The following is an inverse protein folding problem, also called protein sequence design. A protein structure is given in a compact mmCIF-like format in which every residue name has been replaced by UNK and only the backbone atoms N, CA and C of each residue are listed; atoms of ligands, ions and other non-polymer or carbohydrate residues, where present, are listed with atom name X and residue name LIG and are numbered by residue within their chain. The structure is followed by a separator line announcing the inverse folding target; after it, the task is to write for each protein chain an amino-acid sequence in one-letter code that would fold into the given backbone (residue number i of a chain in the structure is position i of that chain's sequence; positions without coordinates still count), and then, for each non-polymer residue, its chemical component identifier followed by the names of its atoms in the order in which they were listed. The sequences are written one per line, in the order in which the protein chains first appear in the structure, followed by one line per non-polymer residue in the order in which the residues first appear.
data_IF_110623136952
#
_entry.id   IF_110623136952
#
_cell.length_a   1.000
_cell.length_b   1.000
_cell.length_c   1.000
_cell.angle_alpha   90.00
_cell.angle_beta   90.00
_cell.angle_gamma   90.00
#
_symmetry.space_group_name_H-M   'P 1'
#
loop_
_entity.id
_entity.type
_entity.pdbx_description
1 polymer ?
#
# COMPACT_ATOMS: atom_id res chain seq x y z
N UNK A 1 -10.01 16.41 -9.10
CA UNK A 1 -9.16 15.68 -8.31
C UNK A 1 -8.48 14.23 -8.79
N UNK A 2 -6.81 14.50 -8.42
CA UNK A 2 -6.35 12.75 -8.72
C UNK A 2 -5.41 12.40 -7.57
N UNK A 3 -4.66 11.42 -7.74
CA UNK A 3 -3.81 10.77 -6.64
C UNK A 3 -2.70 11.69 -6.06
N UNK A 4 -2.28 12.70 -7.14
CA UNK A 4 -0.99 13.62 -6.74
C UNK A 4 -1.35 14.74 -5.80
N UNK A 5 -2.37 14.59 -5.80
CA UNK A 5 -3.36 15.88 -4.30
C UNK A 5 -3.06 15.54 -3.61
N UNK A 6 -2.64 14.48 -3.21
CA UNK A 6 -2.83 14.32 -1.94
C UNK A 6 -1.41 13.95 -1.14
N UNK A 7 -1.53 14.06 0.06
CA UNK A 7 -0.26 13.94 0.88
C UNK A 7 -0.10 13.06 2.05
N UNK A 8 0.87 12.24 1.86
CA UNK A 8 1.31 11.41 2.76
C UNK A 8 2.46 11.17 4.16
N UNK A 9 2.42 10.52 5.13
CA UNK A 9 3.24 10.62 5.89
C UNK A 9 4.08 9.59 6.20
N UNK A 10 5.38 10.07 6.11
CA UNK A 10 6.32 9.05 6.81
C UNK A 10 6.49 8.45 8.17
N UNK A 11 7.57 7.42 8.43
CA UNK A 11 7.65 7.34 9.92
C UNK A 11 7.64 7.78 10.89
N UNK A 12 8.24 8.95 10.99
CA UNK A 12 8.54 10.24 11.37
C UNK A 12 7.66 11.29 11.33
N UNK A 13 7.06 11.51 10.86
CA UNK A 13 5.72 12.35 10.52
C UNK A 13 5.74 13.09 9.82
N UNK A 14 6.90 13.23 8.60
CA UNK A 14 7.13 13.91 7.93
C UNK A 14 5.79 13.77 6.44
N UNK A 15 5.46 15.09 6.37
CA UNK A 15 4.29 14.82 5.05
C UNK A 15 5.82 14.86 3.99
N UNK A 16 4.54 13.96 2.53
CA UNK A 16 5.71 13.48 1.54
C UNK A 16 4.28 13.75 0.13
N UNK A 17 4.26 14.77 -0.96
CA UNK A 17 3.54 14.23 -1.43
C UNK A 17 3.16 13.51 -2.62
N UNK A 18 2.29 12.88 -3.01
CA UNK A 18 2.04 11.87 -3.71
C UNK A 18 2.47 12.19 -5.40
N UNK A 19 2.68 13.35 -5.61
CA UNK A 19 3.46 14.03 -6.76
C UNK A 19 4.69 13.52 -7.06
N UNK A 20 5.40 13.40 -5.85
CA UNK A 20 6.54 12.76 -6.45
C UNK A 20 6.73 11.84 -7.01
N UNK A 21 5.62 10.65 -6.55
CA UNK A 21 5.63 9.50 -7.97
C UNK A 21 4.75 9.41 -9.26
N UNK A 22 5.17 10.57 -10.01
CA UNK A 22 4.15 11.23 -10.73
C UNK A 22 5.10 10.30 -12.11
N UNK A 23 4.73 9.47 -13.08
CA UNK A 23 5.33 8.61 -14.13
C UNK A 23 5.89 7.28 -13.91
N UNK A 24 5.14 6.75 -12.42
CA UNK A 24 5.27 5.30 -11.90
C UNK A 24 4.03 4.46 -11.39
N UNK A 25 4.31 3.63 -11.53
CA UNK A 25 3.02 2.33 -11.35
C UNK A 25 3.47 2.09 -10.08
N UNK A 26 2.12 1.99 -9.39
CA UNK A 26 2.18 2.47 -7.81
C UNK A 26 1.05 1.22 -7.76
N UNK A 27 2.02 0.17 -6.54
CA UNK A 27 0.88 -0.90 -5.65
C UNK A 27 0.89 -0.26 -4.40
N UNK A 28 -0.32 -0.03 -3.99
CA UNK A 28 -0.93 1.05 -2.35
C UNK A 28 -1.12 -0.10 -1.64
N UNK A 29 -0.88 -0.40 -0.22
CA UNK A 29 -1.43 -1.93 0.19
C UNK A 29 -1.28 -1.57 1.73
N UNK A 30 -2.23 -1.93 2.24
CA UNK A 30 -2.69 -1.66 3.55
C UNK A 30 -1.79 -2.69 4.23
N UNK A 31 -1.09 -2.94 5.22
CA UNK A 31 -0.61 -4.05 5.89
C UNK A 31 -0.59 -4.32 7.73
N UNK A 32 -0.04 -5.10 8.21
CA UNK A 32 0.13 -5.22 9.79
C UNK A 32 1.03 -6.37 9.74
N UNK A 33 1.30 -6.16 10.98
CA UNK A 33 2.77 -7.33 11.44
C UNK A 33 2.49 -8.55 12.24
N UNK A 34 0.88 -8.69 12.84
CA UNK A 34 0.66 -9.69 13.41
C UNK A 34 -0.81 -10.48 12.55
N UNK A 35 -0.72 -9.75 11.45
CA UNK A 35 -1.84 -11.12 10.01
C UNK A 35 -1.30 -12.32 9.87
N UNK A 36 -2.65 -13.50 9.29
CA UNK A 36 -2.12 -14.42 8.82
C UNK A 36 -1.51 -14.42 7.34
N UNK A 37 -1.76 -12.62 6.80
CA UNK A 37 -0.92 -12.58 5.23
C UNK A 37 -0.05 -11.60 5.60
N UNK A 38 0.92 -11.73 6.41
CA UNK A 38 2.28 -10.75 6.96
C UNK A 38 3.24 -11.49 5.95
N UNK A 39 2.76 -12.86 5.61
CA UNK A 39 3.77 -13.49 4.87
C UNK A 39 3.76 -12.74 3.46
N UNK A 40 2.64 -12.20 3.25
CA UNK A 40 2.52 -11.65 2.09
C UNK A 40 3.75 -10.58 1.33
N UNK A 41 4.82 -9.90 2.50
CA UNK A 41 5.68 -9.30 2.57
C UNK A 41 6.30 -9.58 1.59
N UNK A 42 6.95 -10.60 1.46
CA UNK A 42 7.90 -11.13 1.25
C UNK A 42 7.37 -11.73 -0.98
N UNK A 43 6.70 -11.74 -0.77
CA UNK A 43 6.24 -11.66 -2.68
C UNK A 43 6.36 -10.31 -2.85
N UNK A 44 5.90 -9.40 -2.13
CA UNK A 44 5.91 -7.51 -2.35
C UNK A 44 7.16 -6.98 -2.52
N UNK A 45 8.18 -7.51 -1.58
CA UNK A 45 9.47 -7.57 -1.87
C UNK A 45 10.19 -8.11 -2.87
N UNK A 46 9.53 -9.69 -3.65
CA UNK A 46 10.12 -9.66 -4.92
C UNK A 46 9.36 -9.14 -6.07
N UNK A 47 8.19 -8.60 -5.71
CA UNK A 47 7.89 -7.56 -7.04
C UNK A 47 8.58 -6.29 -6.71
N UNK A 48 8.99 -5.67 -5.83
CA UNK A 48 9.69 -4.54 -5.82
C UNK A 48 11.03 -4.70 -6.39
N UNK A 49 11.98 -6.13 -5.97
CA UNK A 49 13.00 -5.70 -6.57
C UNK A 49 12.97 -6.25 -8.31
N UNK A 50 12.08 -7.19 -8.76
CA UNK A 50 11.60 -7.55 -9.93
C UNK A 50 11.72 -5.70 -10.99
N UNK A 51 10.59 -5.45 -10.50
CA UNK A 51 10.40 -3.93 -11.32
C UNK A 51 10.19 -2.66 -10.86
N UNK A 52 11.31 -2.59 -9.70
CA UNK A 52 11.49 -0.93 -9.36
C UNK A 52 12.42 -0.22 -10.21
N UNK A 53 13.35 -1.11 -11.24
CA UNK A 53 14.25 -0.32 -12.04
C UNK A 53 13.42 -0.11 -13.24
N UNK A 54 11.90 -0.64 -13.42
CA UNK A 54 10.93 -0.50 -14.41
C UNK A 54 9.93 0.71 -13.89
N UNK A 55 10.40 1.47 -13.16
CA UNK A 55 9.10 2.69 -12.78
C UNK A 55 7.73 1.62 -11.82
N UNK A 56 8.51 0.55 -10.69
CA UNK A 56 7.46 0.23 -9.79
C UNK A 56 8.07 0.90 -8.52
N UNK A 57 6.80 1.44 -7.74
CA UNK A 57 6.96 1.74 -6.53
C UNK A 57 5.97 1.33 -5.76
N UNK A 58 6.26 0.86 -4.58
CA UNK A 58 5.14 -0.02 -3.49
C UNK A 58 4.80 0.41 -2.16
N UNK A 59 3.90 1.46 -2.01
CA UNK A 59 3.69 2.16 -0.68
C UNK A 59 3.04 1.37 0.24
N UNK A 60 3.83 1.11 1.35
CA UNK A 60 3.52 0.26 2.51
C UNK A 60 2.65 0.97 3.46
N UNK A 61 1.51 1.10 3.86
CA UNK A 61 0.60 1.56 5.13
C UNK A 61 0.06 0.79 5.99
N UNK A 62 0.72 0.47 6.66
CA UNK A 62 0.31 -0.31 8.18
C UNK A 62 -1.15 0.67 8.93
N UNK A 63 -1.76 -0.28 9.02
CA UNK A 63 -3.03 -0.58 9.84
C UNK A 63 -3.57 -1.21 10.84
N UNK A 64 -4.07 -0.71 12.32
CA UNK A 64 -4.89 -1.17 13.40
C UNK A 64 -5.68 -1.70 13.43
N UNK A 65 -6.81 -1.34 12.26
CA UNK A 65 -7.82 -1.41 12.57
C UNK A 65 -8.80 -2.61 11.89
N UNK A 66 -7.94 -4.18 11.57
CA UNK A 66 -7.83 -5.08 11.51
C UNK A 66 -7.49 -6.14 12.33
N UNK A 67 -8.75 -6.25 13.89
CA UNK A 67 -8.29 -6.93 14.73
C UNK A 67 -6.84 -6.51 15.43
N UNK A 68 -7.02 -5.12 15.28
CA UNK A 68 -5.72 -4.79 15.98
C UNK A 68 -3.94 -5.62 15.93
N UNK A 69 -3.87 -5.60 14.73
CA UNK A 69 -2.89 -6.52 14.05
C UNK A 69 -1.60 -5.81 13.68
N UNK A 70 -1.70 -4.24 14.09
CA UNK A 70 -0.33 -3.56 13.77
C UNK A 70 -0.27 -2.81 15.16
N UNK A 71 -0.06 -3.54 16.04
CA UNK A 71 -0.02 -2.47 17.26
C UNK A 71 1.11 -1.25 17.94
N UNK A 72 2.15 -1.92 17.16
CA UNK A 72 3.46 -1.39 17.50
C UNK A 72 3.78 0.32 16.86
N UNK A 73 4.50 1.01 17.47
CA UNK A 73 5.02 2.42 16.92
C UNK A 73 4.97 1.82 15.27
N UNK A 74 5.27 3.03 14.63
CA UNK A 74 6.00 3.57 13.45
C UNK A 74 7.05 3.02 13.07
N UNK A 75 7.82 3.33 14.28
CA UNK A 75 9.63 3.08 14.04
C UNK A 75 9.42 1.36 14.24
N UNK A 76 8.83 0.93 15.30
CA UNK A 76 9.05 -0.59 15.33
C UNK A 76 7.96 -1.35 13.98
N UNK A 77 7.26 -0.94 13.62
CA UNK A 77 6.81 -1.55 12.46
C UNK A 77 7.93 -2.17 11.34
N UNK A 78 8.49 -0.41 11.04
CA UNK A 78 9.46 -0.37 9.65
C UNK A 78 10.85 -1.43 10.33
N UNK A 79 10.81 -1.29 11.76
CA UNK A 79 12.13 -2.58 12.10
C UNK A 79 11.90 -3.85 11.89
N UNK A 80 10.47 -4.02 12.24
CA UNK A 80 9.69 -5.94 11.93
C UNK A 80 10.50 -5.99 10.38
N UNK A 81 9.82 -5.44 9.41
CA UNK A 81 9.60 -5.08 7.97
C UNK A 81 11.12 -5.09 7.78
N UNK A 82 12.20 -4.32 8.10
CA UNK A 82 13.24 -4.74 7.33
C UNK A 82 14.07 -6.23 7.92
N UNK A 83 13.98 -6.20 9.26
CA UNK A 83 14.33 -7.47 9.81
C UNK A 83 13.59 -8.78 9.51
N UNK A 84 12.53 -9.17 9.24
CA UNK A 84 11.56 -9.97 9.46
C UNK A 84 11.94 -10.41 7.83
N UNK A 85 11.33 -9.45 6.92
CA UNK A 85 11.27 -9.83 5.44
C UNK A 85 12.40 -8.62 4.57
N UNK A 86 13.28 -8.14 5.11
CA UNK A 86 14.40 -7.18 4.57
C UNK A 86 13.60 -6.53 2.98
N UNK A 87 12.19 -5.87 3.78
CA UNK A 87 11.91 -4.98 2.65
C UNK A 87 12.76 -3.67 2.11
N UNK A 88 12.53 -3.75 0.94
CA UNK A 88 13.42 -2.84 0.73
C UNK A 88 12.57 -0.79 -0.02
N UNK A 89 11.16 -1.55 -0.30
CA UNK A 89 10.66 -0.02 -0.20
C UNK A 89 10.07 -0.05 0.69
N UNK A 90 9.51 1.58 0.96
CA UNK A 90 8.99 2.54 1.90
C UNK A 90 8.16 1.89 2.92
N UNK A 91 8.08 1.92 4.32
CA UNK A 91 6.86 2.09 4.86
C UNK A 91 6.54 3.25 5.88
N UNK A 92 5.33 3.67 5.19
CA UNK A 92 5.03 5.02 5.50
C UNK A 92 3.74 4.91 6.96
N UNK A 93 3.77 5.79 7.78
CA UNK A 93 3.24 6.00 9.11
C UNK A 93 1.99 5.56 9.23
N UNK A 94 1.64 4.75 10.34
CA UNK A 94 0.17 4.08 10.31
C UNK A 94 -0.51 5.09 9.94
N UNK A 95 -1.98 4.40 9.43
CA UNK A 95 -3.02 5.10 8.95
C UNK A 95 -3.94 4.54 9.54
N UNK A 96 -5.54 4.78 9.50
CA UNK A 96 -6.77 4.62 9.55
C UNK A 96 -7.47 4.49 7.83
N UNK A 97 -7.84 3.27 7.61
CA UNK A 97 -8.18 2.97 5.94
C UNK A 97 -9.75 2.97 6.28
N UNK A 98 -10.07 3.02 6.95
CA UNK A 98 -11.59 2.93 6.86
C UNK A 98 -12.51 3.76 8.07
N UNK A 99 -13.31 4.36 8.05
CA UNK A 99 -14.62 4.86 9.16
C UNK A 99 -13.98 6.23 8.90
N UNK A 100 -14.66 7.57 9.54
CA UNK A 100 -14.42 9.17 9.41
C UNK A 100 -12.99 9.46 9.52
N UNK A 101 -12.18 8.68 10.12
CA UNK A 101 -10.87 9.13 10.40
C UNK A 101 -9.98 8.37 9.22
N UNK A 102 -10.56 7.79 8.35
CA UNK A 102 -9.89 7.49 7.20
C UNK A 102 -8.44 8.26 6.69
N UNK A 103 -7.44 7.91 6.37
CA UNK A 103 -6.96 8.59 5.60
C UNK A 103 -7.40 8.83 3.93
N UNK A 104 -7.79 10.47 3.53
CA UNK A 104 -8.31 11.23 2.40
C UNK A 104 -7.29 10.09 1.22
N UNK A 105 -6.18 9.42 1.04
CA UNK A 105 -5.57 9.30 -0.03
C UNK A 105 -6.64 7.68 -0.02
N UNK A 106 -6.66 7.13 1.07
CA UNK A 106 -7.83 5.70 1.32
C UNK A 106 -9.34 5.99 1.21
N UNK A 107 -9.69 7.26 1.34
CA UNK A 107 -10.93 7.50 0.91
C UNK A 107 -11.00 7.46 -0.41
N UNK A 108 -9.97 8.52 -1.26
CA UNK A 108 -10.09 8.64 -2.77
C UNK A 108 -9.77 7.12 -3.37
N UNK A 109 -9.50 6.28 -3.40
CA UNK A 109 -8.80 5.21 -3.49
C UNK A 109 -10.03 3.86 -3.74
N UNK A 110 -10.72 4.17 -2.25
CA UNK A 110 -12.19 3.44 -2.37
C UNK A 110 -13.14 3.64 -3.04
N UNK A 111 -13.38 5.41 -3.41
CA UNK A 111 -14.29 5.58 -3.99
C UNK A 111 -13.80 5.31 -6.14
N UNK A 112 -12.73 5.60 -6.16
CA UNK A 112 -12.15 4.69 -7.84
C UNK A 112 -12.48 3.72 -7.59
N UNK A 113 -12.13 2.61 -7.15
CA UNK A 113 -12.17 1.16 -7.03
C UNK A 113 -12.53 0.28 -5.80
N UNK A 114 -14.10 0.29 -5.77
CA UNK A 114 -14.47 -0.50 -4.42
C UNK A 114 -16.37 -0.23 -4.83
N UNK A 115 -17.02 -0.03 -5.78
CA UNK A 115 -18.02 -0.32 -5.88
C UNK A 115 -18.93 0.29 -4.40
N UNK A 116 -20.05 -0.36 -4.36
CA UNK A 116 -20.94 0.25 -3.27
C UNK A 116 -20.58 -0.68 -1.97
N UNK A 117 -19.68 -1.66 -1.87
CA UNK A 117 -19.31 -1.80 -0.87
C UNK A 117 -17.61 -1.58 -0.84
N UNK A 118 -17.10 0.06 -0.75
CA UNK A 118 -16.17 0.36 -0.78
C UNK A 118 -14.92 -0.24 0.06
N UNK A 119 -15.90 -0.23 1.16
CA UNK A 119 -14.87 -0.39 2.46
C UNK A 119 -14.00 -1.76 2.87
N UNK A 120 -12.53 -1.22 2.98
CA UNK A 120 -11.71 -2.13 3.04
C UNK A 120 -11.58 -3.20 4.12
N UNK A 121 -11.76 -4.63 3.28
CA UNK A 121 -12.25 -5.80 3.82
C UNK A 121 -11.13 -6.33 5.28
N UNK A 122 -10.18 -6.12 5.13
CA UNK A 122 -8.95 -6.76 5.65
C UNK A 122 -7.58 -6.38 5.37
N UNK A 123 -6.67 -7.16 6.55
CA UNK A 123 -5.43 -6.00 5.71
C UNK A 123 -4.86 -6.85 4.22
N UNK A 124 -3.58 -6.08 3.97
CA UNK A 124 -3.13 -6.76 2.56
C UNK A 124 -4.16 -7.00 1.31
N UNK A 125 -4.90 -5.64 1.05
CA UNK A 125 -5.91 -5.05 -0.13
C UNK A 125 -4.84 -4.21 -1.11
N UNK A 126 -4.79 -4.49 -1.92
CA UNK A 126 -3.83 -3.40 -2.87
C UNK A 126 -4.51 -2.77 -3.51
N UNK A 127 -4.40 -1.70 -3.65
CA UNK A 127 -4.74 -0.67 -5.34
C UNK A 127 -3.21 -0.82 -6.12
N UNK A 128 -3.38 -0.81 -7.62
CA UNK A 128 -2.97 -1.01 -8.48
C UNK A 128 -3.36 0.36 -9.42
N UNK A 129 -2.26 1.42 -9.28
CA UNK A 129 -2.65 2.93 -9.79
C UNK A 129 -1.31 3.03 -11.03
N UNK A 130 -1.86 3.24 -12.45
CA UNK A 130 -0.90 3.17 -13.78
C UNK A 130 -0.08 4.41 -13.48
N UNK A 131 0.61 4.86 -14.39
CA UNK A 131 1.62 6.20 -14.67
C UNK A 131 1.20 7.04 -15.35
N UNK A 132 -0.18 7.49 -15.08
CA UNK A 132 -0.73 8.73 -15.26
C UNK A 132 -1.75 9.14 -14.21
N UNK A 133 -1.70 7.87 -12.90
CA UNK A 133 -2.42 8.39 -11.66
C UNK A 133 -3.57 8.07 -11.65
N UNK A 134 -3.90 7.41 -12.31
CA UNK A 134 -5.15 6.70 -12.39
C UNK A 134 -5.50 4.95 -11.78
N UNK A 135 -6.46 4.89 -10.76
CA UNK A 135 -6.78 3.62 -9.96
C UNK A 135 -7.36 2.74 -11.29
N UNK A 136 -6.28 1.49 -11.40
CA UNK A 136 -6.84 0.65 -12.69
C UNK A 136 -7.06 -0.64 -11.56
N UNK A 137 -6.93 -1.00 -10.76
CA UNK A 137 -7.31 -1.99 -10.26
C UNK A 137 -7.02 -2.67 -8.28
N UNK A 138 -8.08 -3.26 -7.67
CA UNK A 138 -7.93 -3.37 -6.58
C UNK A 138 -8.11 -5.20 -6.41
N UNK A 139 -7.09 -5.20 -5.70
CA UNK A 139 -6.90 -7.12 -5.46
C UNK A 139 -7.02 -7.18 -3.99
N UNK A 140 -8.51 -8.46 -3.74
CA UNK A 140 -8.45 -8.70 -2.40
C UNK A 140 -7.18 -9.21 -1.58
N UNK A 141 -7.73 -9.10 -0.07
CA UNK A 141 -6.34 -9.70 0.47
C UNK A 141 -5.70 -10.68 0.48
N UNK A 142 -6.38 -12.06 -0.19
CA UNK A 142 -6.17 -13.49 -0.42
C UNK A 142 -5.10 -13.41 -1.77
N UNK A 143 -5.02 -12.39 -2.47
CA UNK A 143 -4.59 -12.39 -3.73
C UNK A 143 -2.82 -12.38 -3.69
N UNK A 144 -2.26 -13.51 -3.66
CA UNK A 144 -0.87 -12.87 -3.28
C UNK A 144 -0.06 -12.47 -4.60
N UNK A 145 0.73 -11.75 -3.76
CA UNK A 145 1.44 -10.48 -4.55
C UNK A 145 1.84 -10.67 -6.01
N UNK A 146 2.42 -12.29 -6.18
CA UNK A 146 2.85 -12.50 -7.54
C UNK A 146 2.14 -12.59 -8.17
N UNK A 147 0.55 -12.73 -7.92
CA UNK A 147 -0.85 -12.63 -9.21
C UNK A 147 -1.04 -11.72 -9.72
N UNK A 148 -0.14 -10.50 -9.24
CA UNK A 148 -0.11 -9.20 -9.45
C UNK A 148 0.56 -8.77 -11.26
N UNK A 149 1.56 -9.62 -11.09
CA UNK A 149 3.16 -9.58 -12.17
C UNK A 149 2.47 -9.15 -13.36
N UNK A 150 1.42 -10.37 -13.81
CA UNK A 150 1.06 -9.72 -15.37
C UNK A 150 0.25 -7.91 -15.43
N UNK A 151 -0.56 -7.92 -14.30
CA UNK A 151 -0.81 -6.58 -14.67
C UNK A 151 0.11 -5.52 -14.53
N UNK A 152 0.73 -5.36 -13.34
CA UNK A 152 1.95 -4.76 -12.98
C UNK A 152 2.66 -4.45 -14.36
N UNK A 153 2.84 -5.27 -14.93
CA UNK A 153 3.71 -5.19 -16.70
C UNK A 153 3.35 -4.64 -17.32
N UNK A 154 1.80 -4.86 -17.97
CA UNK A 154 0.79 -4.35 -18.62
C UNK A 154 1.59 -3.25 -18.63
N UNK A 155 1.29 -1.98 -17.17
CA UNK A 155 1.25 -1.04 -17.17
C UNK A 155 2.94 -0.11 -16.86
N UNK A 156 3.79 -1.12 -17.14
CA UNK A 156 4.84 -0.80 -17.36
C UNK A 156 5.66 -0.55 -18.66
#
# INVERSE_FOLDING_TARGET
MNIYDFKIKDIDGKELPMSKYKGKVLVIVNTATHCGFTPQYEGLEKLYKQYHKKGLEILDFPCNQFANQAPESNQEIASFCALHYKTSFQTFAKIDVNGKNADPLYKYLKKQKGGILSAIKWNFTKFLVDREGNVVRRFAPNVEPEKMSQAIEELL
#
